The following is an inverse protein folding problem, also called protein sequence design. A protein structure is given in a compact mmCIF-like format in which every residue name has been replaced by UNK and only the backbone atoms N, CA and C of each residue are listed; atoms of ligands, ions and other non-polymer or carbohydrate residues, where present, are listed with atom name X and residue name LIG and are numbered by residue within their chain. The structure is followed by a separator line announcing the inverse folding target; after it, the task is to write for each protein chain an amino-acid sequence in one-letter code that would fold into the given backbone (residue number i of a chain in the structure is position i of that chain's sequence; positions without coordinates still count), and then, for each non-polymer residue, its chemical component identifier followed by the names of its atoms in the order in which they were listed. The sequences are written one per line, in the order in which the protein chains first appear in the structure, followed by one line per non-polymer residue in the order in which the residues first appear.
data_IF_593736264949
#
_entry.id   IF_593736264949
#
_cell.length_a   1.000
_cell.length_b   1.000
_cell.length_c   1.000
_cell.angle_alpha   90.00
_cell.angle_beta   90.00
_cell.angle_gamma   90.00
#
_symmetry.space_group_name_H-M   'P 1'
#
loop_
_entity.id
_entity.type
_entity.pdbx_description
1 polymer ?
#
# COMPACT_ATOMS: atom_id res chain seq x y z
N UNK A 1 19.42 -27.94 -13.92
CA UNK A 1 18.31 -26.97 -14.02
C UNK A 1 17.80 -26.40 -13.47
N UNK A 2 17.15 -24.90 -14.71
CA UNK A 2 16.88 -23.65 -13.93
C UNK A 2 15.92 -23.94 -12.68
N UNK A 3 16.04 -23.15 -11.72
CA UNK A 3 15.09 -23.25 -10.67
C UNK A 3 13.66 -22.33 -10.92
N UNK A 4 12.62 -22.64 -10.99
CA UNK A 4 11.15 -22.22 -11.07
C UNK A 4 10.71 -21.32 -10.14
N UNK A 5 11.66 -20.19 -9.59
CA UNK A 5 11.78 -19.94 -7.98
C UNK A 5 11.17 -18.08 -8.10
N UNK A 6 10.43 -17.87 -9.34
CA UNK A 6 10.13 -16.84 -9.91
C UNK A 6 8.96 -16.36 -9.32
N UNK A 7 8.14 -17.08 -8.70
CA UNK A 7 6.68 -17.22 -8.08
C UNK A 7 6.63 -17.52 -6.92
N UNK A 8 7.51 -17.24 -5.36
CA UNK A 8 7.57 -17.63 -4.02
C UNK A 8 6.50 -16.47 -3.91
N UNK A 9 5.33 -17.19 -2.91
CA UNK A 9 4.82 -16.74 -2.17
C UNK A 9 4.71 -16.50 -0.79
N UNK A 10 4.67 -15.40 -0.23
CA UNK A 10 4.69 -15.11 1.19
C UNK A 10 3.62 -15.13 1.89
N UNK A 11 3.90 -16.71 2.87
CA UNK A 11 2.66 -17.20 3.45
C UNK A 11 2.64 -16.30 4.29
N UNK A 12 3.30 -15.29 5.24
CA UNK A 12 2.92 -14.61 6.31
C UNK A 12 1.69 -13.07 5.59
N UNK A 13 2.46 -13.00 4.52
CA UNK A 13 1.84 -11.75 3.39
C UNK A 13 0.35 -12.25 3.34
N UNK A 14 0.15 -13.57 2.23
CA UNK A 14 -0.88 -14.01 2.19
C UNK A 14 -1.91 -14.40 3.74
N UNK A 15 -1.17 -14.69 4.48
CA UNK A 15 -2.25 -14.66 5.74
C UNK A 15 -3.04 -13.46 6.42
N UNK A 16 -2.18 -11.95 6.24
CA UNK A 16 -2.86 -10.84 6.28
C UNK A 16 -3.76 -10.23 5.43
N UNK A 17 -3.61 -10.75 4.15
CA UNK A 17 -4.31 -10.18 3.07
C UNK A 17 -5.64 -11.17 3.14
N UNK A 18 -5.60 -11.97 3.54
CA UNK A 18 -6.94 -12.74 3.84
C UNK A 18 -7.32 -12.70 5.17
N UNK A 19 -6.50 -11.91 6.30
CA UNK A 19 -7.18 -11.54 7.11
C UNK A 19 -7.87 -10.34 6.73
N UNK A 20 -7.09 -9.33 5.88
CA UNK A 20 -8.15 -8.06 5.94
C UNK A 20 -8.98 -8.41 4.84
N UNK A 21 -9.02 -9.44 3.79
CA UNK A 21 -9.76 -9.38 2.76
C UNK A 21 -11.17 -10.00 4.01
N UNK A 22 -11.02 -10.72 4.89
CA UNK A 22 -12.30 -11.56 5.75
C UNK A 22 -12.85 -10.01 6.64
N UNK A 23 -12.05 -9.49 7.44
CA UNK A 23 -12.27 -8.23 8.28
C UNK A 23 -13.64 -7.49 7.23
N UNK A 24 -12.92 -7.25 6.17
CA UNK A 24 -13.58 -6.17 5.31
C UNK A 24 -14.86 -6.53 5.02
N UNK A 25 -15.15 -8.00 4.37
CA UNK A 25 -16.31 -8.89 3.79
C UNK A 25 -17.35 -9.46 5.23
N UNK A 26 -16.74 -8.97 6.57
CA UNK A 26 -17.63 -9.23 7.68
C UNK A 26 -18.20 -7.95 7.66
N UNK A 27 -17.20 -6.53 7.59
CA UNK A 27 -18.01 -5.19 7.88
C UNK A 27 -18.96 -4.97 6.60
N UNK A 28 -18.54 -5.51 5.10
CA UNK A 28 -19.36 -5.14 4.08
C UNK A 28 -20.81 -5.95 4.74
N UNK A 29 -20.89 -7.20 5.15
CA UNK A 29 -21.89 -7.90 5.54
C UNK A 29 -23.16 -7.34 6.66
N UNK A 30 -22.29 -6.94 7.59
CA UNK A 30 -22.54 -6.15 8.81
C UNK A 30 -23.47 -4.61 8.57
N UNK A 31 -23.19 -4.08 7.51
CA UNK A 31 -23.19 -2.64 7.06
C UNK A 31 -24.64 -2.68 6.46
N UNK A 32 -25.74 -1.97 7.16
CA UNK A 32 -27.19 -1.50 6.99
C UNK A 32 -27.24 -0.85 5.85
N UNK A 33 -26.54 0.34 5.39
CA UNK A 33 -26.45 1.13 4.58
C UNK A 33 -25.43 1.39 3.23
N UNK A 34 -26.03 1.42 2.11
CA UNK A 34 -24.98 1.16 1.18
C UNK A 34 -23.61 2.25 0.80
N UNK A 35 -22.39 1.00 0.47
CA UNK A 35 -21.42 1.80 0.60
C UNK A 35 -20.94 2.89 -0.58
N UNK A 36 -20.29 3.46 0.43
CA UNK A 36 -19.84 5.01 -0.61
C UNK A 36 -19.02 4.67 -1.98
N UNK A 37 -18.83 5.23 -2.59
CA UNK A 37 -17.86 5.22 -3.84
C UNK A 37 -16.74 5.25 -3.44
N UNK A 38 -16.19 5.84 -2.41
CA UNK A 38 -14.80 6.34 -1.66
C UNK A 38 -14.17 4.97 -0.65
N UNK A 39 -15.63 4.77 -0.23
CA UNK A 39 -15.46 3.32 0.75
C UNK A 39 -14.60 1.96 -0.45
N UNK A 40 -15.42 1.91 -1.19
CA UNK A 40 -15.23 0.73 -2.12
C UNK A 40 -13.54 1.45 -2.98
N UNK A 41 -13.61 2.24 -3.41
CA UNK A 41 -12.16 2.71 -4.14
C UNK A 41 -10.88 2.52 -3.28
N UNK A 42 -11.30 2.81 -1.91
CA UNK A 42 -10.01 2.58 -1.13
C UNK A 42 -10.14 0.95 -0.46
N UNK A 43 -11.36 0.19 -0.41
CA UNK A 43 -11.20 -1.10 -0.33
C UNK A 43 -10.11 -1.68 -1.77
N UNK A 44 -10.43 -1.65 -3.07
CA UNK A 44 -10.12 -1.62 -4.00
C UNK A 44 -8.78 -1.71 -3.93
N UNK A 45 -8.08 -0.19 -3.35
CA UNK A 45 -6.64 0.17 -3.16
C UNK A 45 -6.04 -0.52 -2.39
N UNK A 46 -6.16 -1.01 -1.07
CA UNK A 46 -5.80 -2.03 -0.46
C UNK A 46 -5.67 -2.95 -0.47
N UNK A 47 -6.54 -3.80 -1.17
CA UNK A 47 -6.69 -5.48 -1.22
C UNK A 47 -5.90 -5.31 -2.52
N UNK A 48 -6.23 -4.26 -3.56
CA UNK A 48 -4.92 -5.03 -4.77
C UNK A 48 -3.68 -4.45 -4.56
N UNK A 49 -3.45 -3.70 -3.73
CA UNK A 49 -1.83 -3.71 -2.83
C UNK A 49 -0.94 -4.77 -2.51
N UNK A 50 -2.21 -5.20 -1.25
CA UNK A 50 -1.59 -6.29 -0.68
C UNK A 50 -1.79 -7.80 -1.44
N UNK A 51 -3.01 -8.04 -2.26
CA UNK A 51 -2.83 -9.39 -3.27
C UNK A 51 -1.23 -9.02 -3.70
N UNK A 52 -1.11 -8.21 -4.36
CA UNK A 52 0.05 -7.97 -5.08
C UNK A 52 1.30 -7.99 -4.71
N UNK A 53 1.50 -7.29 -2.81
CA UNK A 53 2.88 -7.57 -2.16
C UNK A 53 2.79 -8.81 -1.68
N UNK A 54 1.68 -10.28 -1.99
CA UNK A 54 2.11 -11.35 -2.18
C UNK A 54 2.93 -12.30 -2.37
N UNK A 55 3.32 -11.83 -3.79
CA UNK A 55 4.25 -12.55 -4.56
C UNK A 55 5.72 -11.51 -4.72
N UNK A 56 6.43 -12.38 -4.43
CA UNK A 56 7.82 -12.28 -3.95
C UNK A 56 8.69 -11.04 -5.43
N UNK A 57 8.41 -11.55 -6.75
CA UNK A 57 8.51 -10.98 -7.83
C UNK A 57 8.12 -9.18 -7.63
N UNK A 58 6.83 -8.98 -6.87
CA UNK A 58 6.42 -7.61 -6.90
C UNK A 58 7.15 -7.16 -5.86
N UNK A 59 7.43 -7.74 -4.89
CA UNK A 59 8.38 -6.87 -3.88
C UNK A 59 10.11 -7.02 -4.14
N UNK A 60 10.61 -7.49 -4.82
CA UNK A 60 12.01 -7.59 -5.31
C UNK A 60 12.01 -6.66 -6.64
N UNK A 61 10.73 -5.91 -7.04
CA UNK A 61 10.60 -4.96 -8.16
C UNK A 61 11.36 -3.67 -7.77
N UNK A 62 12.18 -2.70 -8.35
CA UNK A 62 13.04 -1.83 -7.85
C UNK A 62 12.18 -0.07 -7.71
N UNK A 63 10.54 -0.03 -8.83
CA UNK A 63 9.31 0.53 -8.11
C UNK A 63 8.83 -0.04 -7.11
N UNK A 64 9.32 -1.37 -5.85
CA UNK A 64 8.34 -1.67 -4.62
C UNK A 64 8.17 -0.10 -4.10
N UNK A 65 9.34 0.39 -3.78
CA UNK A 65 9.32 1.36 -2.66
C UNK A 65 8.18 2.58 -3.08
N UNK A 66 8.77 2.89 -4.03
CA UNK A 66 7.92 4.27 -4.89
C UNK A 66 6.33 3.82 -4.54
N UNK A 67 5.91 2.45 -5.45
CA UNK A 67 4.15 1.85 -5.54
C UNK A 67 3.79 1.84 -4.08
N UNK A 68 4.69 1.46 -3.26
CA UNK A 68 4.16 1.38 -1.41
C UNK A 68 4.37 2.96 -0.86
N UNK A 69 4.61 3.64 -1.23
CA UNK A 69 4.80 5.16 -0.88
C UNK A 69 3.54 6.04 -1.99
N UNK A 70 3.27 5.73 -3.30
CA UNK A 70 2.02 5.95 -3.21
C UNK A 70 0.68 5.42 -3.13
N UNK A 71 1.08 4.30 -2.86
CA UNK A 71 -0.22 3.10 -2.20
C UNK A 71 -0.60 3.81 -0.70
N UNK A 72 0.30 4.64 0.43
CA UNK A 72 0.20 5.24 1.34
C UNK A 72 -0.67 6.44 1.23
N UNK A 73 -0.04 7.04 0.48
CA UNK A 73 -0.74 8.53 0.23
C UNK A 73 -1.56 8.47 -0.82
N UNK A 74 -2.35 7.49 -1.50
CA UNK A 74 -3.70 7.38 -2.42
C UNK A 74 -4.74 6.85 -0.73
N UNK A 75 -3.90 5.84 -0.05
CA UNK A 75 -5.03 5.44 1.17
C UNK A 75 -5.56 6.89 1.67
N UNK A 76 -4.58 7.90 2.41
CA UNK A 76 -4.81 8.60 3.07
C UNK A 76 -5.48 10.29 2.08
N UNK A 77 -5.58 10.21 1.62
CA UNK A 77 -6.15 10.72 0.40
C UNK A 77 -7.67 10.92 0.32
N UNK A 78 -7.96 8.89 0.06
CA UNK A 78 -9.05 8.53 -0.43
C UNK A 78 -10.23 8.81 1.49
N UNK A 79 -9.38 8.45 2.38
CA UNK A 79 -9.20 8.42 3.94
C UNK A 79 -10.04 10.17 4.17
N UNK A 80 -9.04 11.17 3.77
CA UNK A 80 -9.70 12.47 3.88
C UNK A 80 -10.73 12.52 3.37
N UNK A 81 -11.04 12.39 2.00
CA UNK A 81 -11.98 12.97 1.11
C UNK A 81 -13.73 11.75 2.02
N UNK A 82 -13.04 10.77 2.32
CA UNK A 82 -14.42 9.76 2.63
C UNK A 82 -14.71 10.28 3.75
N UNK A 83 -13.65 11.21 4.91
CA UNK A 83 -14.45 11.19 6.67
C UNK A 83 -14.58 12.81 6.73
N UNK A 84 -13.92 13.47 5.66
CA UNK A 84 -14.00 15.14 5.38
C UNK A 84 -13.81 15.52 7.03
N UNK A 85 -12.65 15.03 7.57
CA UNK A 85 -12.09 14.91 8.79
C UNK A 85 -10.55 15.35 9.30
N UNK A 86 -10.41 16.72 9.27
CA UNK A 86 -9.94 17.06 9.78
C UNK A 86 -8.56 17.85 9.30
N UNK A 87 -7.54 18.97 10.23
CA UNK A 87 -6.21 19.37 9.52
C UNK A 87 -5.32 18.25 9.93
N UNK A 88 -5.65 17.45 11.09
CA UNK A 88 -5.28 15.91 11.20
C UNK A 88 -4.38 15.02 9.51
N UNK A 89 -5.73 14.20 9.33
CA UNK A 89 -6.02 13.27 7.88
C UNK A 89 -4.92 14.40 6.83
N UNK A 90 -5.61 15.82 6.54
CA UNK A 90 -4.70 16.53 5.96
C UNK A 90 -3.35 16.67 6.05
N UNK A 91 -2.74 16.79 6.99
CA UNK A 91 -1.53 16.80 7.64
C UNK A 91 -0.99 14.94 7.03
N UNK A 92 -1.68 13.98 7.50
CA UNK A 92 -1.14 12.88 6.72
C UNK A 92 -1.06 12.67 5.44
N UNK A 93 -2.17 12.93 5.35
CA UNK A 93 -2.17 12.69 3.38
C UNK A 93 -1.21 13.76 2.75
N UNK A 94 -0.88 15.03 3.19
CA UNK A 94 0.39 16.11 2.85
C UNK A 94 1.67 15.37 3.04
N UNK A 95 1.81 14.60 4.08
CA UNK A 95 3.12 13.79 4.45
C UNK A 95 3.30 13.11 3.78
N UNK A 96 2.32 11.65 3.43
CA UNK A 96 2.31 10.83 2.54
C UNK A 96 2.86 11.35 1.33
N UNK A 97 2.28 11.88 0.96
CA UNK A 97 2.50 13.21 -0.53
C UNK A 97 4.31 13.41 -1.06
N UNK A 98 4.37 13.75 0.49
CA UNK A 98 5.82 14.21 0.45
C UNK A 98 7.16 12.76 0.61
N UNK A 99 6.68 11.91 1.32
CA UNK A 99 6.95 10.52 0.89
C UNK A 99 7.29 9.90 -0.01
N UNK A 100 6.03 10.11 -1.32
CA UNK A 100 5.91 9.67 -2.67
C UNK A 100 7.42 10.69 -3.31
N UNK A 101 7.28 12.30 -3.06
CA UNK A 101 8.38 12.74 -3.83
C UNK A 101 9.80 12.56 -3.07
N UNK A 102 10.01 11.81 -2.06
CA UNK A 102 11.53 11.39 -1.46
C UNK A 102 11.88 9.94 -2.23
N UNK A 103 10.35 8.62 -2.05
CA UNK A 103 11.04 7.77 -2.87
C UNK A 103 11.34 7.96 -4.62
N UNK A 104 10.39 8.90 -5.14
CA UNK A 104 10.42 9.38 -6.58
C UNK A 104 12.04 10.01 -6.60
N UNK A 105 12.70 10.82 -5.56
CA UNK A 105 13.82 11.23 -5.79
C UNK A 105 14.89 9.93 -5.28
N UNK A 106 14.65 9.30 -4.43
CA UNK A 106 15.38 7.97 -4.04
C UNK A 106 15.85 7.00 -5.97
N UNK A 107 14.87 6.93 -6.09
CA UNK A 107 14.52 6.16 -7.34
C UNK A 107 15.70 6.88 -8.68
N UNK A 108 15.55 8.16 -8.70
CA UNK A 108 16.30 8.71 -9.59
C UNK A 108 17.69 9.11 -9.67
N UNK A 109 17.89 9.32 -7.96
CA UNK A 109 19.27 9.28 -7.56
C UNK A 109 20.07 8.22 -7.07
N UNK A 110 19.32 7.24 -7.12
CA UNK A 110 20.51 5.95 -6.19
C UNK A 110 20.35 6.25 -4.95
N UNK A 111 19.58 7.33 -4.13
CA UNK A 111 19.69 7.57 -2.48
C UNK A 111 18.87 6.96 -2.21
N UNK A 112 18.36 6.49 -0.54
CA UNK A 112 17.64 6.23 0.31
C UNK A 112 17.60 6.21 0.94
N UNK A 113 17.14 7.79 1.06
CA UNK A 113 16.65 8.26 1.94
C UNK A 113 15.18 8.29 2.95
N UNK A 114 15.33 8.65 4.08
CA UNK A 114 14.02 7.96 5.10
C UNK A 114 13.40 6.62 5.08
N UNK A 115 14.59 5.66 4.11
CA UNK A 115 14.31 4.18 4.49
C UNK A 115 14.84 4.10 6.13
N UNK A 116 13.83 3.57 6.94
CA UNK A 116 14.45 2.66 8.25
C UNK A 116 15.09 1.06 7.79
N UNK A 117 15.98 1.09 7.68
CA UNK A 117 16.79 -0.05 7.82
C UNK A 117 17.46 -0.46 6.54
N UNK A 118 18.97 -0.50 6.50
CA UNK A 118 19.83 -0.08 5.64
C UNK A 118 19.44 -1.20 4.26
N UNK A 119 18.67 -1.20 3.30
CA UNK A 119 19.33 -1.68 2.08
C UNK A 119 20.08 -0.90 1.40
N UNK A 120 21.11 -0.88 1.63
CA UNK A 120 22.21 0.56 1.12
C UNK A 120 22.27 0.21 -0.02
N UNK A 121 22.21 1.78 -1.07
CA UNK A 121 22.25 1.27 -2.39
C UNK A 121 22.91 0.03 -2.75
N UNK A 122 22.92 -0.48 -3.77
CA UNK A 122 23.47 -1.59 -4.87
C UNK A 122 23.32 -1.20 -6.17
#
# INVERSE_FOLDING_TARGET
MPSTLRYRVSASRLAVFLALAAILAALVGLANEPLTVEFVAMAVVVLGFFAASVFDAVREHPLYELASAVHTAVVFVLLYVALYEGVFLLALAGLAVVGVGVELYNLRNGTSYLRFGGREAR
#
